data_IF_015818306840
#
_entry.id   IF_015818306840
#
_cell.length_a   1.000
_cell.length_b   1.000
_cell.length_c   1.000
_cell.angle_alpha   90.00
_cell.angle_beta   90.00
_cell.angle_gamma   90.00
#
_symmetry.space_group_name_H-M   'P 1'
#
loop_
_entity.id
_entity.type
_entity.pdbx_description
1 polymer ?
#
# COMPACT_ATOMS: atom_id res chain seq x y z
N UNK A 1 -9.83 16.24 1.42
CA UNK A 1 -10.98 15.88 1.47
C UNK A 1 -10.99 14.77 2.42
N UNK A 2 -11.58 13.83 2.02
CA UNK A 2 -11.69 12.68 2.78
C UNK A 2 -11.38 12.64 4.18
N UNK A 3 -9.25 12.75 4.45
CA UNK A 3 -8.62 12.42 5.44
C UNK A 3 -9.05 13.97 5.95
N UNK A 4 -9.31 14.76 5.64
CA UNK A 4 -9.37 16.48 6.55
C UNK A 4 -11.13 16.13 6.75
N UNK A 5 -12.02 15.81 6.40
CA UNK A 5 -13.44 15.23 6.94
C UNK A 5 -12.98 14.72 8.26
N UNK A 6 -12.38 13.77 8.75
CA UNK A 6 -12.30 12.44 9.13
C UNK A 6 -11.62 12.69 10.37
N UNK A 7 -10.59 14.10 10.25
CA UNK A 7 -9.51 14.66 11.12
C UNK A 7 -10.41 15.68 12.05
N UNK A 8 -11.41 16.35 11.00
CA UNK A 8 -12.54 17.48 11.72
C UNK A 8 -13.81 16.70 12.28
N UNK A 9 -13.94 15.67 12.15
CA UNK A 9 -15.45 14.97 12.63
C UNK A 9 -15.71 14.07 13.03
N UNK A 10 -13.72 13.41 13.45
CA UNK A 10 -13.84 11.76 14.13
C UNK A 10 -13.03 12.09 15.30
N UNK A 11 -12.95 12.40 16.86
CA UNK A 11 -12.00 12.41 18.08
C UNK A 11 -11.42 11.35 18.02
N UNK A 12 -11.42 10.17 17.23
CA UNK A 12 -11.11 8.85 17.55
C UNK A 12 -10.62 8.08 16.04
N UNK A 13 -9.55 8.50 15.10
CA UNK A 13 -9.11 7.87 13.82
C UNK A 13 -8.28 7.40 14.46
N UNK A 14 -7.70 6.92 13.67
CA UNK A 14 -6.04 5.93 12.79
C UNK A 14 -6.46 6.39 10.84
N UNK A 15 -5.63 7.07 10.48
CA UNK A 15 -5.49 7.07 9.00
C UNK A 15 -4.39 6.38 8.05
N UNK A 16 -4.09 5.62 8.08
CA UNK A 16 -3.18 4.63 7.66
C UNK A 16 -2.95 5.00 6.08
N UNK A 17 -1.64 5.58 5.67
CA UNK A 17 -1.61 5.71 4.14
C UNK A 17 0.26 4.68 3.91
N UNK A 18 -0.69 4.40 2.50
CA UNK A 18 0.56 3.25 2.07
C UNK A 18 0.67 3.81 0.65
N UNK A 19 1.42 2.85 0.05
CA UNK A 19 1.74 2.96 -1.30
C UNK A 19 1.68 1.66 -2.17
N UNK A 20 1.74 1.62 -3.70
CA UNK A 20 1.40 0.66 -4.50
C UNK A 20 0.82 -0.84 -3.86
N UNK A 21 -0.12 -0.83 -3.32
CA UNK A 21 -1.00 -1.83 -2.64
C UNK A 21 -1.11 -3.11 -3.72
N UNK A 22 -0.45 -4.31 -3.37
CA UNK A 22 -1.12 -5.77 -4.01
C UNK A 22 -1.69 -6.69 -3.23
N UNK A 23 -2.15 -7.55 -4.27
CA UNK A 23 -2.79 -8.36 -3.26
C UNK A 23 -2.56 -9.91 -3.60
N UNK A 24 -2.84 -11.13 -2.99
CA UNK A 24 -3.17 -12.24 -3.84
C UNK A 24 -4.25 -12.24 -4.17
N UNK A 25 -5.06 -11.33 -4.65
CA UNK A 25 -6.80 -11.42 -4.71
C UNK A 25 -7.10 -10.55 -5.84
N UNK A 26 -8.30 -10.53 -6.75
CA UNK A 26 -8.46 -9.42 -7.39
C UNK A 26 -7.59 -9.61 -8.49
N UNK A 27 -7.47 -8.31 -9.46
CA UNK A 27 -6.36 -7.55 -10.30
C UNK A 27 -5.65 -6.41 -9.77
N UNK A 28 -4.45 -6.68 -10.39
CA UNK A 28 -3.47 -5.76 -9.68
C UNK A 28 -2.35 -5.83 -10.75
N UNK A 29 -1.23 -4.49 -10.17
CA UNK A 29 -0.19 -4.51 -11.24
C UNK A 29 0.63 -5.79 -11.02
N UNK A 30 1.11 -6.15 -10.26
CA UNK A 30 1.99 -7.40 -10.13
C UNK A 30 1.63 -8.80 -10.82
N UNK A 31 0.53 -9.18 -10.95
CA UNK A 31 -0.29 -9.89 -12.11
C UNK A 31 -0.62 -9.71 -13.35
N UNK A 32 -0.70 -8.25 -13.66
CA UNK A 32 -0.44 -7.76 -15.02
C UNK A 32 1.15 -7.94 -15.46
N UNK A 33 1.99 -7.65 -14.74
CA UNK A 33 3.63 -7.86 -14.98
C UNK A 33 3.58 -9.50 -15.40
N UNK A 34 3.01 -9.99 -14.38
CA UNK A 34 3.94 -11.49 -14.23
C UNK A 34 3.18 -12.64 -15.42
N UNK A 35 1.60 -12.10 -15.89
CA UNK A 35 0.92 -12.64 -17.08
C UNK A 35 1.73 -11.91 -18.13
N UNK A 36 1.83 -10.72 -18.39
CA UNK A 36 2.49 -10.25 -19.92
C UNK A 36 4.04 -10.59 -20.08
N UNK A 37 4.62 -11.38 -19.21
CA UNK A 37 6.03 -11.74 -18.74
C UNK A 37 6.15 -13.19 -19.24
N UNK A 38 5.20 -13.83 -18.55
CA UNK A 38 4.83 -15.52 -19.28
C UNK A 38 4.19 -15.57 -20.51
N UNK A 39 3.71 -14.35 -21.34
CA UNK A 39 3.12 -14.20 -22.55
C UNK A 39 4.49 -14.12 -23.93
N UNK A 40 5.59 -13.45 -23.25
CA UNK A 40 6.62 -12.91 -23.44
C UNK A 40 6.43 -11.81 -24.65
N UNK A 41 5.76 -11.04 -23.93
CA UNK A 41 5.18 -9.71 -24.43
C UNK A 41 6.39 -8.89 -24.39
N UNK A 42 7.00 -7.59 -25.02
CA UNK A 42 7.26 -6.69 -24.40
C UNK A 42 6.84 -5.94 -23.31
N UNK A 43 7.25 -5.73 -22.52
CA UNK A 43 6.90 -4.96 -21.28
C UNK A 43 7.23 -3.73 -21.10
N UNK A 44 6.73 -2.66 -21.60
CA UNK A 44 7.15 -0.93 -21.04
C UNK A 44 6.91 -0.92 -19.80
N UNK A 45 7.56 -0.40 -18.99
CA UNK A 45 7.40 -0.09 -17.30
C UNK A 45 7.77 1.03 -17.23
N UNK A 46 7.08 2.00 -16.56
CA UNK A 46 7.73 2.82 -15.99
C UNK A 46 8.82 2.98 -14.89
N UNK A 47 9.86 3.86 -15.67
CA UNK A 47 11.20 3.48 -14.40
C UNK A 47 11.28 4.70 -13.45
N UNK A 48 10.95 5.86 -13.60
CA UNK A 48 11.46 7.42 -13.01
C UNK A 48 9.61 7.45 -11.75
N UNK A 49 9.02 6.52 -12.15
CA UNK A 49 8.01 6.39 -10.58
C UNK A 49 8.73 5.08 -9.59
N UNK A 50 9.51 5.56 -8.40
CA UNK A 50 9.78 5.24 -7.39
C UNK A 50 8.46 5.08 -6.16
N UNK A 51 8.34 3.92 -5.84
CA UNK A 51 7.53 3.67 -4.12
C UNK A 51 7.63 2.68 -3.90
N UNK A 52 6.81 2.07 -2.64
CA UNK A 52 6.65 1.01 -2.26
C UNK A 52 5.72 0.51 -2.29
N UNK A 53 6.20 -1.27 -2.90
CA UNK A 53 5.00 -1.94 -2.97
C UNK A 53 4.76 -2.53 -1.88
N UNK A 54 3.17 -2.64 -1.35
CA UNK A 54 3.06 -3.31 0.02
C UNK A 54 1.84 -3.94 -0.46
N UNK A 55 1.93 -5.35 0.17
CA UNK A 55 1.48 -6.53 0.15
C UNK A 55 0.28 -5.94 0.99
N UNK A 56 -1.47 -6.15 0.65
CA UNK A 56 -2.56 -6.29 1.45
C UNK A 56 -2.37 -7.40 2.73
N UNK A 57 -1.89 -8.40 2.72
CA UNK A 57 -1.28 -9.10 4.14
C UNK A 57 -0.58 -8.55 5.40
N UNK A 58 0.72 -7.93 5.00
CA UNK A 58 1.20 -7.28 6.16
C UNK A 58 0.36 -5.75 6.06
N UNK A 59 0.10 -4.90 5.21
CA UNK A 59 -0.96 -3.95 5.64
C UNK A 59 -2.04 -4.17 6.71
N UNK A 60 -2.44 -5.52 7.13
CA UNK A 60 -3.53 -5.64 7.49
C UNK A 60 -3.16 -5.97 9.07
N UNK A 61 -1.89 -7.00 9.04
CA UNK A 61 -1.40 -7.42 10.12
C UNK A 61 -0.95 -6.43 10.58
N UNK A 62 -0.48 -5.28 10.30
CA UNK A 62 0.33 -3.82 10.87
C UNK A 62 -0.98 -2.96 11.37
N UNK A 63 -2.05 -2.85 10.57
CA UNK A 63 -3.08 -2.65 11.30
C UNK A 63 -3.96 -2.88 12.59
N UNK A 64 -3.60 -4.29 12.47
CA UNK A 64 -4.20 -4.97 13.61
C UNK A 64 -2.80 -5.00 15.06
N UNK A 65 -1.72 -4.89 14.76
CA UNK A 65 -0.83 -4.55 15.59
C UNK A 65 -0.92 -2.78 16.55
N UNK A 66 -1.32 -1.99 15.41
CA UNK A 66 -1.40 -0.70 15.87
C UNK A 66 -2.72 -0.46 16.96
N UNK A 67 -3.71 -1.00 16.78
CA UNK A 67 -4.98 -1.57 16.87
C UNK A 67 -4.67 -1.98 18.69
N UNK A 68 -3.67 -3.36 18.56
CA UNK A 68 -3.44 -3.80 19.81
C UNK A 68 -2.43 -3.10 20.68
N UNK A 69 -1.40 -2.69 20.13
CA UNK A 69 -0.26 -2.56 21.02
C UNK A 69 -0.62 -1.17 21.00
N UNK A 70 -1.17 0.27 20.83
CA UNK A 70 -1.26 1.33 20.70
C UNK A 70 -2.54 2.09 20.80
N UNK A 71 -3.80 1.56 21.56
CA UNK A 71 -5.26 1.64 21.56
C UNK A 71 -5.31 3.08 21.49
N UNK A 72 -4.72 3.72 22.09
CA UNK A 72 -5.22 5.23 22.45
C UNK A 72 -4.61 5.89 21.24
N UNK A 73 -3.71 5.68 20.60
CA UNK A 73 -2.83 6.37 19.35
C UNK A 73 -4.00 6.85 18.48
N UNK A 74 -3.91 7.99 18.22
CA UNK A 74 -5.14 8.65 17.53
C UNK A 74 -3.88 9.74 16.17
N UNK A 75 -4.02 9.42 15.16
CA UNK A 75 -3.53 9.88 14.08
C UNK A 75 -3.20 9.11 12.45
N UNK A 76 -1.86 10.13 11.98
CA UNK A 76 -1.85 9.51 10.73
C UNK A 76 -0.42 8.95 10.77
N UNK A 77 -0.65 7.21 10.18
CA UNK A 77 1.07 6.79 10.57
C UNK A 77 0.96 6.66 8.99
N UNK A 78 2.25 6.50 8.67
CA UNK A 78 2.84 5.76 7.37
C UNK A 78 3.31 4.18 7.53
N UNK A 79 2.52 3.13 6.31
CA UNK A 79 2.97 1.77 6.54
C UNK A 79 3.29 1.55 4.85
N UNK A 80 4.52 1.06 4.66
CA UNK A 80 4.66 0.76 3.51
C UNK A 80 5.97 -0.12 3.78
N UNK A 81 6.15 -1.00 2.81
CA UNK A 81 6.96 -2.58 3.15
C UNK A 81 8.22 -2.15 2.01
N UNK A 82 9.97 -2.59 2.81
CA UNK A 82 10.78 -2.51 1.92
C UNK A 82 11.50 -1.47 1.74
N UNK A 83 12.74 -1.52 1.33
CA UNK A 83 13.12 -0.28 0.25
C UNK A 83 12.36 0.80 -0.84
N UNK A 84 12.11 2.00 -1.01
CA UNK A 84 11.71 2.20 -2.65
C UNK A 84 11.69 1.44 -3.31
N UNK A 85 11.34 1.31 -4.56
CA UNK A 85 11.94 0.36 -5.49
C UNK A 85 10.84 1.27 -6.96
N UNK A 86 11.47 1.39 -7.86
CA UNK A 86 11.09 1.14 -9.37
C UNK A 86 10.13 0.52 -9.68
N UNK A 87 8.69 0.81 -10.73
CA UNK A 87 8.47 -0.92 -11.12
C UNK A 87 9.10 -1.45 -12.35
N UNK A 88 9.93 -0.58 -13.04
CA UNK A 88 11.35 -1.31 -14.07
C UNK A 88 12.34 -2.18 -13.55
N UNK A 89 13.10 -1.93 -12.09
CA UNK A 89 14.20 -2.37 -12.03
C UNK A 89 14.79 -4.05 -11.58
#
# INVERSE_FOLDING_TARGET
GAEIAVREYCDNYLIIRTSAVFSLYGQNFVKAILRNALMQKSLKVVADQVSKPTSTMELADRSLELLEFFPQYKGIVHIAQGPPVSWYA
#
